data_IF_080631662562
#
_entry.id   IF_080631662562
#
_cell.length_a   1.000
_cell.length_b   1.000
_cell.length_c   1.000
_cell.angle_alpha   90.00
_cell.angle_beta   90.00
_cell.angle_gamma   90.00
#
_symmetry.space_group_name_H-M   'P 1'
#
loop_
_entity.id
_entity.type
_entity.pdbx_description
1 polymer ?
#
# COMPACT_ATOMS: atom_id res chain seq x y z
N UNK A 1 -8.70 7.21 10.92
CA UNK A 1 -8.03 7.66 10.35
C UNK A 1 -7.47 6.35 9.05
N UNK A 2 -7.12 6.87 7.55
CA UNK A 2 -6.85 5.60 7.07
C UNK A 2 -5.81 5.77 6.11
N UNK A 3 -4.77 4.53 6.15
CA UNK A 3 -3.33 4.99 5.10
C UNK A 3 -3.63 3.75 3.78
N UNK A 4 -2.55 4.23 2.90
CA UNK A 4 -2.86 2.70 2.17
C UNK A 4 -1.23 2.80 2.01
N UNK A 5 -1.27 1.47 2.32
CA UNK A 5 0.12 0.71 2.64
C UNK A 5 0.71 -0.08 0.74
N UNK A 6 1.59 0.07 0.58
CA UNK A 6 2.10 -0.81 -0.71
C UNK A 6 3.25 -1.57 -0.88
N UNK A 7 3.12 -3.25 -1.81
CA UNK A 7 3.85 -3.57 -1.78
C UNK A 7 4.24 -3.78 -3.07
N UNK A 8 5.24 -3.77 -3.48
CA UNK A 8 5.73 -3.70 -5.03
C UNK A 8 6.58 -5.03 -5.21
N UNK A 9 6.11 -5.90 -6.31
CA UNK A 9 6.47 -7.20 -6.39
C UNK A 9 7.83 -7.37 -7.14
N UNK A 10 8.76 -7.89 -5.90
CA UNK A 10 10.89 -8.07 -6.10
C UNK A 10 11.45 -6.83 -5.95
N UNK A 11 10.73 -5.61 -4.83
CA UNK A 11 11.49 -4.69 -4.53
C UNK A 11 10.94 -4.39 -2.60
N UNK A 12 9.94 -4.85 -2.68
CA UNK A 12 9.64 -4.29 -1.21
C UNK A 12 8.27 -4.87 -0.55
N UNK A 13 7.63 -5.15 0.38
CA UNK A 13 6.59 -5.45 0.95
C UNK A 13 6.43 -4.72 2.05
N UNK A 14 5.05 -4.60 2.26
CA UNK A 14 4.74 -4.19 3.72
C UNK A 14 3.93 -5.12 4.52
N UNK A 15 4.15 -5.02 5.52
CA UNK A 15 3.34 -6.08 6.58
C UNK A 15 1.85 -5.31 7.66
N UNK A 16 0.96 -6.03 7.60
CA UNK A 16 -0.10 -5.44 8.68
C UNK A 16 0.48 -6.06 9.74
N UNK A 17 0.46 -4.95 11.04
CA UNK A 17 0.88 -4.73 12.39
C UNK A 17 -0.11 -4.56 12.82
N UNK A 18 0.05 -4.52 14.44
CA UNK A 18 -0.52 -4.62 15.44
C UNK A 18 -0.71 -2.56 15.41
N UNK A 19 -2.04 -2.51 15.98
CA UNK A 19 -2.40 -0.61 15.12
C UNK A 19 -3.15 -0.78 13.99
N UNK A 20 -2.96 -2.02 13.09
CA UNK A 20 -3.61 -1.50 11.48
C UNK A 20 -4.52 -2.61 11.21
N UNK A 21 -5.85 -2.17 11.00
CA UNK A 21 -6.90 -3.11 10.55
C UNK A 21 -7.04 -3.16 8.81
N UNK A 22 -6.51 -3.92 7.60
CA UNK A 22 -6.70 -3.79 6.53
C UNK A 22 -8.47 -3.99 6.62
N UNK A 23 -8.64 -2.64 5.52
CA UNK A 23 -10.00 -3.20 4.77
C UNK A 23 -10.17 -3.63 3.20
N UNK A 24 -9.33 -2.97 2.95
CA UNK A 24 -9.57 -3.36 1.58
C UNK A 24 -8.11 -3.68 0.66
N UNK A 25 -7.67 -4.85 -0.12
CA UNK A 25 -6.70 -5.13 -0.84
C UNK A 25 -7.15 -4.84 -2.61
N UNK A 26 -5.93 -4.56 -2.83
CA UNK A 26 -5.85 -4.39 -4.97
C UNK A 26 -4.54 -4.81 -5.17
N UNK A 27 -5.05 -5.30 -6.50
CA UNK A 27 -3.72 -5.67 -6.75
C UNK A 27 -3.79 -4.86 -8.28
N UNK A 28 -2.35 -3.65 -8.47
CA UNK A 28 -2.63 -2.95 -9.46
C UNK A 28 -1.89 -3.77 -10.58
N UNK A 29 -2.69 -4.03 -11.84
CA UNK A 29 -2.20 -4.21 -12.78
C UNK A 29 -1.67 -2.94 -13.68
N UNK A 30 -0.44 -3.06 -14.70
CA UNK A 30 -0.04 -2.18 -15.60
C UNK A 30 0.39 -3.14 -17.06
N UNK A 31 -0.91 -2.73 -18.13
CA UNK A 31 -0.69 -3.39 -18.88
C UNK A 31 -1.13 -4.81 -18.76
N UNK A 32 -1.67 -5.48 -17.64
CA UNK A 32 -2.61 -6.75 -17.45
C UNK A 32 -1.49 -7.09 -16.20
N UNK A 33 -0.36 -6.65 -16.51
CA UNK A 33 0.59 -7.23 -15.46
C UNK A 33 0.86 -6.74 -14.14
N UNK A 34 0.63 -7.79 -12.99
CA UNK A 34 0.58 -7.27 -11.60
C UNK A 34 2.00 -6.67 -11.28
N UNK A 35 1.77 -5.45 -10.91
CA UNK A 35 2.88 -4.96 -10.60
C UNK A 35 3.56 -3.92 -8.70
N UNK A 36 2.35 -4.38 -8.53
CA UNK A 36 2.08 -4.21 -7.22
C UNK A 36 1.00 -4.69 -6.26
N UNK A 37 0.74 -4.72 -4.75
CA UNK A 37 -0.32 -4.75 -3.76
C UNK A 37 -0.58 -3.83 -3.02
N UNK A 38 -1.73 -3.05 -3.27
CA UNK A 38 -2.26 -2.02 -2.39
C UNK A 38 -3.30 -2.30 -1.43
N UNK A 39 -2.94 -1.96 -0.08
CA UNK A 39 -3.77 -2.41 0.99
C UNK A 39 -4.41 -1.15 1.67
N UNK A 40 -5.81 -0.52 1.99
CA UNK A 40 -6.38 0.03 2.78
C UNK A 40 -6.61 -0.26 4.03
N UNK A 41 -5.77 0.61 4.87
CA UNK A 41 -6.21 0.26 6.44
C UNK A 41 -6.33 1.18 7.10
N UNK A 42 -7.57 1.17 8.20
CA UNK A 42 -7.88 1.82 9.02
C UNK A 42 -6.46 2.16 9.92
N UNK A 43 -6.12 3.20 10.29
CA UNK A 43 -4.93 3.51 11.76
C UNK A 43 -5.16 3.54 12.92
N UNK A 44 -6.11 2.53 13.83
CA UNK A 44 -5.79 2.18 15.12
C UNK A 44 -5.56 3.15 16.18
N UNK A 45 -3.97 3.06 16.10
CA UNK A 45 -3.53 3.58 16.59
C UNK A 45 -1.70 4.17 16.47
N UNK A 46 -1.17 4.99 16.39
CA UNK A 46 0.31 5.64 15.72
C UNK A 46 0.81 4.42 16.30
N UNK A 47 1.65 3.46 15.47
CA UNK A 47 2.11 2.67 15.30
C UNK A 47 3.69 2.49 14.05
N UNK A 48 4.44 1.69 13.95
CA UNK A 48 5.54 1.22 13.27
C UNK A 48 5.27 0.09 12.40
N UNK A 49 4.91 0.80 10.93
CA UNK A 49 5.06 -0.52 9.53
C UNK A 49 5.79 -0.83 9.58
N UNK A 50 5.95 -2.53 9.70
CA UNK A 50 7.46 -3.18 9.06
C UNK A 50 7.57 -3.15 7.04
N UNK A 51 8.03 -2.36 6.81
CA UNK A 51 8.91 -2.39 4.86
C UNK A 51 10.02 -3.57 5.30
N UNK A 52 9.87 -4.62 4.27
CA UNK A 52 10.68 -5.88 4.09
C UNK A 52 11.38 -5.34 2.73
N UNK A 53 12.69 -4.91 2.74
CA UNK A 53 13.40 -4.61 1.01
C UNK A 53 13.75 -6.29 0.46
N UNK A 54 12.79 -6.36 -0.44
CA UNK A 54 13.10 -7.77 -0.74
C UNK A 54 14.00 -7.76 -1.98
N UNK A 55 15.01 -6.85 -2.16
CA UNK A 55 15.95 -6.45 -3.49
C UNK A 55 17.12 -6.91 -2.74
N UNK A 56 17.52 -7.09 -1.59
CA UNK A 56 18.50 -7.37 -0.83
C UNK A 56 18.57 -9.32 -0.37
N UNK A 57 19.84 -10.03 -0.60
CA UNK A 57 19.89 -10.76 0.34
C UNK A 57 21.27 -11.08 1.74
N UNK A 58 20.29 -11.46 3.07
CA UNK A 58 18.86 -11.52 3.31
C UNK A 58 18.83 -10.00 3.42
N UNK A 59 16.56 -10.13 3.18
CA UNK A 59 16.10 -9.34 3.31
C UNK A 59 16.60 -8.25 4.46
N UNK A 60 15.92 -6.53 4.12
CA UNK A 60 16.53 -5.74 5.55
C UNK A 60 15.03 -5.48 5.79
N UNK A 61 14.56 -5.45 6.76
CA UNK A 61 13.43 -5.12 7.67
C UNK A 61 13.77 -3.82 8.45
N UNK A 62 12.82 -2.71 7.98
CA UNK A 62 13.00 -1.17 8.09
C UNK A 62 11.13 -0.95 9.07
N UNK A 63 11.37 -0.36 10.34
CA UNK A 63 9.98 -0.40 10.91
C UNK A 63 9.51 1.74 10.67
N UNK A 64 8.78 1.65 9.89
CA UNK A 64 8.24 3.22 9.45
C UNK A 64 7.44 3.74 10.36
N UNK A 65 7.48 4.76 11.33
CA UNK A 65 7.17 5.39 11.77
C UNK A 65 5.60 5.63 10.65
N UNK A 66 4.14 5.44 11.52
CA UNK A 66 2.63 5.74 10.97
C UNK A 66 2.80 7.11 10.12
N UNK A 67 3.22 8.32 11.46
CA UNK A 67 3.11 9.35 11.06
C UNK A 67 4.12 10.05 9.93
N UNK A 68 4.64 9.21 9.54
CA UNK A 68 5.08 9.28 7.48
C UNK A 68 4.29 8.93 6.53
N UNK A 69 3.14 8.55 7.24
CA UNK A 69 2.23 7.84 5.92
C UNK A 69 1.18 9.01 6.05
N UNK A 70 0.49 9.44 4.77
CA UNK A 70 -0.32 9.87 4.14
C UNK A 70 -1.82 9.29 4.95
N UNK A 71 -2.32 10.25 5.41
CA UNK A 71 -3.17 10.19 6.42
C UNK A 71 -5.12 10.42 5.98
N UNK A 72 -5.76 9.86 5.49
CA UNK A 72 -7.23 10.17 4.81
C UNK A 72 -8.08 10.08 5.87
N UNK A 73 -9.27 11.06 5.42
CA UNK A 73 -10.11 11.10 6.58
C UNK A 73 -11.33 9.85 6.60
N UNK A 74 -11.33 9.18 5.37
CA UNK A 74 -12.55 7.97 5.11
C UNK A 74 -11.92 7.08 4.06
N UNK A 75 -11.85 5.77 3.80
CA UNK A 75 -11.18 4.48 3.16
C UNK A 75 -11.71 5.79 1.35
N UNK A 76 -12.73 5.54 1.79
CA UNK A 76 -12.99 6.30 -0.06
C UNK A 76 -11.80 7.42 -0.57
N UNK A 77 -11.71 8.10 0.56
CA UNK A 77 -10.48 9.53 0.09
C UNK A 77 -8.99 8.54 0.01
N UNK A 78 -8.99 7.69 0.40
CA UNK A 78 -7.37 6.30 0.27
C UNK A 78 -7.87 5.84 -0.98
N UNK A 79 -8.93 5.29 -1.01
CA UNK A 79 -9.30 5.00 -2.54
C UNK A 79 -9.29 5.79 -3.93
N UNK A 80 -10.10 6.88 -3.63
CA UNK A 80 -9.44 8.06 -4.96
C UNK A 80 -8.32 8.79 -5.13
N UNK A 81 -7.68 8.66 -3.83
CA UNK A 81 -5.83 9.11 -4.20
C UNK A 81 -5.04 7.91 -4.33
N UNK A 82 -5.56 6.40 -4.41
CA UNK A 82 -5.29 5.63 -4.86
C UNK A 82 -5.58 5.20 -6.29
N UNK A 83 -6.70 5.55 -6.92
CA UNK A 83 -7.15 5.60 -8.24
C UNK A 83 -6.24 6.81 -9.07
N UNK A 84 -6.28 7.78 -8.88
CA UNK A 84 -5.12 9.29 -8.78
C UNK A 84 -3.73 8.53 -8.74
N UNK A 85 -3.22 8.12 -8.07
CA UNK A 85 -1.95 7.63 -8.06
C UNK A 85 -1.23 6.53 -9.28
N UNK A 86 -2.47 5.73 -9.68
CA UNK A 86 -2.38 4.68 -10.62
C UNK A 86 -2.91 4.73 -11.74
N UNK A 87 -3.36 5.81 -11.96
CA UNK A 87 -4.11 6.65 -13.12
C UNK A 87 -2.97 7.28 -13.95
N UNK A 88 -2.49 7.38 -15.19
CA UNK A 88 -1.19 7.79 -15.65
C UNK A 88 -1.61 7.94 -17.54
N UNK A 89 -2.38 9.22 -17.60
CA UNK A 89 -2.76 9.48 -19.06
C UNK A 89 -4.03 8.52 -19.72
N UNK A 90 -2.68 8.15 -20.92
CA UNK A 90 -3.71 6.79 -21.76
C UNK A 90 -3.20 5.47 -21.39
N UNK A 91 -2.49 5.34 -20.12
CA UNK A 91 -1.84 3.73 -19.79
C UNK A 91 -2.71 3.05 -19.92
N UNK A 92 -3.06 1.93 -20.08
CA UNK A 92 -3.57 0.78 -19.29
C UNK A 92 -3.01 0.45 -17.90
N UNK A 93 -4.19 0.65 -17.30
CA UNK A 93 -4.01 0.46 -15.54
C UNK A 93 -4.95 -0.09 -15.09
N UNK A 94 -4.94 -0.95 -14.35
CA UNK A 94 -6.55 -0.73 -13.49
C UNK A 94 -6.05 -1.71 -11.79
N UNK A 95 -6.47 -1.33 -11.13
CA UNK A 95 -6.87 -1.75 -9.93
C UNK A 95 -7.60 -3.07 -9.50
N UNK A 96 -7.58 -4.18 -9.54
CA UNK A 96 -8.29 -5.06 -9.00
C UNK A 96 -9.13 -5.47 -7.74
N UNK A 97 -9.62 -5.64 -7.37
CA UNK A 97 -9.97 -5.67 -5.64
C UNK A 97 -9.87 -7.29 -5.45
N UNK A 98 -9.14 -7.67 -4.07
CA UNK A 98 -8.96 -9.12 -3.95
C UNK A 98 -9.75 -9.31 -2.98
#
# INVERSE_FOLDING_TARGET
>A
MYVILTSKIGQFRTEIVDGLKPLASYDYLFYGTKKATFVIAELVKDTKIRVIDEAWSPPIVNEVPSKFLEKFETPERAFSELQHLTTFGHMDTALRKL
#
